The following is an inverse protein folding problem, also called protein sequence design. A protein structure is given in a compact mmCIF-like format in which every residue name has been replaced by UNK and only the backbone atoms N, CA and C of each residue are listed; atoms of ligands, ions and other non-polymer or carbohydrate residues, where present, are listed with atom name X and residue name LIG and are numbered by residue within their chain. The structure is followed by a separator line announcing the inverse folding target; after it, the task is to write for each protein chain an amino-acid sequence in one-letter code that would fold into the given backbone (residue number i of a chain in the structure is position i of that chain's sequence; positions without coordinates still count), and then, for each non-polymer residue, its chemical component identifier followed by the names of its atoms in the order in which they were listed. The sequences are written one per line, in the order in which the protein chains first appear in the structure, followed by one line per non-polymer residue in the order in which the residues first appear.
data_IF_413242945451
#
_entry.id   IF_413242945451
#
_cell.length_a   1.000
_cell.length_b   1.000
_cell.length_c   1.000
_cell.angle_alpha   90.00
_cell.angle_beta   90.00
_cell.angle_gamma   90.00
#
_symmetry.space_group_name_H-M   'P 1'
#
loop_
_entity.id
_entity.type
_entity.pdbx_description
1 polymer ?
#
# COMPACT_ATOMS: atom_id res chain seq x y z
N UNK A 1 20.04 -23.06 -22.03
CA UNK A 1 20.11 -22.28 -20.61
C UNK A 1 18.56 -21.46 -20.73
N UNK A 2 17.40 -22.16 -20.21
CA UNK A 2 16.31 -21.60 -20.05
C UNK A 2 16.41 -21.21 -18.35
N UNK A 3 16.72 -19.62 -18.28
CA UNK A 3 16.32 -19.23 -17.22
C UNK A 3 15.49 -19.18 -16.70
N UNK A 4 14.93 -19.42 -15.50
CA UNK A 4 13.39 -19.36 -14.72
C UNK A 4 12.67 -17.84 -15.62
N UNK A 5 11.74 -17.66 -15.52
CA UNK A 5 11.03 -16.88 -15.70
C UNK A 5 10.73 -15.88 -14.66
N UNK A 6 10.97 -14.64 -14.94
CA UNK A 6 10.92 -13.26 -13.83
C UNK A 6 9.94 -14.20 -12.63
N UNK A 7 10.19 -13.67 -11.31
CA UNK A 7 8.60 -13.64 -10.42
C UNK A 7 7.60 -13.24 -10.82
N UNK A 8 6.40 -13.39 -10.66
CA UNK A 8 5.36 -11.99 -10.70
C UNK A 8 5.52 -11.29 -9.86
N UNK A 9 4.57 -9.71 -10.08
CA UNK A 9 4.91 -8.81 -9.38
C UNK A 9 3.77 -8.20 -8.62
N UNK A 10 3.93 -8.23 -7.27
CA UNK A 10 2.82 -7.48 -6.60
C UNK A 10 3.50 -5.91 -6.16
N UNK A 11 2.83 -4.70 -6.84
CA UNK A 11 3.12 -3.75 -6.43
C UNK A 11 2.25 -2.97 -5.45
N UNK A 12 2.13 -2.74 -3.67
CA UNK A 12 1.37 -2.39 -3.00
C UNK A 12 1.67 -1.03 -2.71
N UNK A 13 0.85 0.00 -3.05
CA UNK A 13 0.93 1.52 -2.53
C UNK A 13 -0.08 1.57 -1.21
N UNK A 14 0.94 1.74 -0.12
CA UNK A 14 0.30 1.31 1.28
C UNK A 14 0.26 3.03 2.04
N UNK A 15 -0.29 2.87 2.59
CA UNK A 15 -0.15 3.98 3.84
C UNK A 15 -1.41 4.35 4.30
N UNK A 16 -1.28 5.56 5.05
CA UNK A 16 -2.83 5.91 5.82
C UNK A 16 -3.53 7.23 5.27
N UNK A 17 -4.88 6.77 5.47
CA UNK A 17 -5.67 7.92 4.50
C UNK A 17 -5.48 9.24 4.13
N UNK A 18 -5.29 9.78 3.52
CA UNK A 18 -4.81 11.15 3.03
C UNK A 18 -3.24 11.31 2.65
N UNK A 19 -2.31 10.42 3.10
CA UNK A 19 -1.26 10.36 3.08
C UNK A 19 -0.42 10.47 1.59
N UNK A 20 -1.57 10.40 0.10
CA UNK A 20 -1.34 10.38 -0.74
C UNK A 20 -0.74 9.65 -1.85
N UNK A 21 -1.40 7.88 -1.13
CA UNK A 21 -0.68 6.68 -2.33
C UNK A 21 -1.03 7.03 -3.61
N UNK A 22 -2.02 7.37 -4.20
CA UNK A 22 -3.19 7.60 -5.47
C UNK A 22 -2.40 8.87 -6.52
N UNK A 23 -1.80 9.34 -5.45
CA UNK A 23 -0.78 10.61 -6.31
C UNK A 23 0.40 10.23 -6.64
N UNK A 24 1.16 9.09 -5.79
CA UNK A 24 2.56 8.14 -6.11
C UNK A 24 1.84 7.06 -7.31
N UNK A 25 0.90 6.32 -7.33
CA UNK A 25 0.63 5.41 -8.13
C UNK A 25 0.48 6.27 -9.61
N UNK A 26 -0.14 7.48 -9.63
CA UNK A 26 -0.09 8.23 -11.07
C UNK A 26 0.92 8.65 -11.52
N UNK A 27 2.03 8.88 -10.81
CA UNK A 27 3.18 9.15 -11.08
C UNK A 27 3.69 8.24 -12.02
N UNK A 28 3.84 7.17 -11.04
CA UNK A 28 4.58 5.96 -11.71
C UNK A 28 3.76 5.56 -12.86
N UNK A 29 2.30 5.71 -13.12
CA UNK A 29 1.89 5.20 -14.55
C UNK A 29 2.06 6.41 -15.09
N UNK A 30 2.80 7.54 -15.09
CA UNK A 30 3.05 8.98 -15.94
C UNK A 30 4.64 8.52 -16.54
N UNK A 31 5.59 8.01 -15.39
CA UNK A 31 6.66 7.54 -15.87
C UNK A 31 6.81 6.18 -16.03
N UNK A 32 5.75 5.36 -16.93
CA UNK A 32 5.81 4.52 -17.82
C UNK A 32 6.26 3.18 -17.01
N UNK A 33 5.60 3.25 -15.11
CA UNK A 33 5.60 1.98 -14.94
C UNK A 33 4.10 0.97 -15.12
N UNK A 34 5.00 -0.32 -15.41
CA UNK A 34 3.85 -1.35 -15.79
C UNK A 34 3.30 -1.65 -14.59
N UNK A 35 1.81 -1.62 -14.00
CA UNK A 35 1.16 -2.25 -12.71
C UNK A 35 0.55 -3.38 -12.57
N UNK A 36 0.87 -3.81 -13.89
CA UNK A 36 -0.19 -5.32 -14.30
C UNK A 36 -1.48 -5.00 -13.62
N UNK A 37 -2.45 -5.65 -13.39
CA UNK A 37 -4.21 -5.50 -13.31
C UNK A 37 -3.70 -4.62 -11.67
N UNK A 38 -4.19 -3.61 -12.15
CA UNK A 38 -4.66 -2.84 -10.75
C UNK A 38 -5.87 -2.81 -10.50
N UNK A 39 -6.33 -3.54 -9.07
CA UNK A 39 -7.39 -3.76 -7.98
C UNK A 39 -7.51 -2.97 -7.12
N UNK A 40 -8.55 -1.98 -6.97
CA UNK A 40 -9.23 -1.21 -5.90
C UNK A 40 -10.31 -1.32 -6.00
N UNK A 41 -10.44 -1.70 -4.66
CA UNK A 41 -12.17 -1.36 -4.38
C UNK A 41 -12.87 -0.33 -4.66
N UNK A 42 -12.16 0.72 -4.56
CA UNK A 42 -12.83 2.32 -5.07
C UNK A 42 -12.88 2.29 -6.05
N UNK A 43 -11.95 1.97 -7.40
CA UNK A 43 -13.07 1.82 -8.89
C UNK A 43 -13.77 1.00 -9.03
N UNK A 44 -13.48 -0.59 -8.31
CA UNK A 44 -14.52 -1.35 -8.91
C UNK A 44 -15.87 -1.05 -8.35
N UNK A 45 -16.22 -0.20 -7.08
CA UNK A 45 -17.31 0.86 -6.62
C UNK A 45 -17.61 1.75 -7.41
N UNK A 46 -17.00 2.74 -7.94
CA UNK A 46 -17.27 3.72 -8.97
C UNK A 46 -18.20 2.79 -10.52
N UNK A 47 -17.35 1.79 -10.33
CA UNK A 47 -18.34 0.96 -11.85
C UNK A 47 -19.86 -0.30 -11.74
N UNK A 48 -19.71 0.26 -10.16
CA UNK A 48 -21.16 -0.45 -9.85
C UNK A 48 -22.43 -0.68 -10.67
N UNK A 49 -22.66 0.64 -11.21
CA UNK A 49 -23.96 0.82 -11.85
C UNK A 49 -23.75 0.17 -13.31
N UNK A 50 -22.93 -0.38 -13.17
CA UNK A 50 -22.78 -1.64 -14.63
C UNK A 50 -22.61 -2.97 -13.98
N UNK A 51 -21.55 -3.34 -13.52
CA UNK A 51 -21.42 -4.55 -12.41
C UNK A 51 -22.18 -4.58 -11.62
N UNK A 52 -22.78 -4.09 -10.77
CA UNK A 52 -23.80 -5.06 -10.00
C UNK A 52 -24.95 -3.83 -9.75
N UNK A 53 -26.00 -3.53 -10.82
CA UNK A 53 -26.71 -2.52 -10.98
C UNK A 53 -28.20 -3.14 -9.62
N UNK A 54 -27.98 -4.03 -8.95
CA UNK A 54 -29.22 -4.96 -8.10
C UNK A 54 -28.81 -3.98 -7.09
N UNK A 55 -27.93 -3.33 -6.37
CA UNK A 55 -27.43 -2.74 -5.31
C UNK A 55 -27.76 -1.47 -4.97
N UNK A 56 -28.74 -1.20 -3.87
CA UNK A 56 -29.64 -0.07 -3.46
C UNK A 56 -28.80 0.78 -2.69
N UNK A 57 -28.02 0.15 -1.47
CA UNK A 57 -27.53 0.72 -1.13
C UNK A 57 -25.79 1.26 -0.55
N UNK A 58 -25.08 2.47 -0.29
CA UNK A 58 -23.76 2.74 -0.46
C UNK A 58 -23.01 1.42 0.89
N UNK A 59 -23.82 0.46 1.52
CA UNK A 59 -22.92 0.07 2.28
C UNK A 59 -23.32 -1.25 1.86
N UNK A 60 -23.99 -2.07 1.01
CA UNK A 60 -23.85 -2.96 0.00
C UNK A 60 -23.05 -2.78 -0.92
N UNK A 61 -22.86 -1.74 -1.76
CA UNK A 61 -22.03 -1.10 -2.93
C UNK A 61 -20.17 -1.42 -2.29
N UNK A 62 -20.42 -0.94 -0.95
CA UNK A 62 -18.66 -0.86 -0.41
C UNK A 62 -18.44 -2.23 -0.33
N UNK A 63 -19.23 -2.88 0.44
CA UNK A 63 -19.15 -4.28 0.94
C UNK A 63 -18.78 -5.19 -0.22
N UNK A 64 -20.05 -5.21 -1.43
CA UNK A 64 -19.59 -6.29 -2.71
C UNK A 64 -18.36 -5.55 -3.05
N UNK A 65 -17.74 -4.23 -3.43
CA UNK A 65 -16.66 -3.62 -3.92
C UNK A 65 -15.36 -4.10 -3.28
N UNK A 66 -15.47 -4.29 -1.94
CA UNK A 66 -14.26 -5.26 -1.12
C UNK A 66 -14.22 -6.54 -1.56
N UNK A 67 -14.92 -7.11 -1.50
CA UNK A 67 -14.77 -8.45 -1.59
C UNK A 67 -14.86 -9.41 -3.20
N UNK A 68 -15.20 -8.22 -4.02
CA UNK A 68 -14.94 -8.20 -5.62
C UNK A 68 -13.12 -8.15 -5.76
N UNK A 69 -12.77 -6.89 -5.17
CA UNK A 69 -11.14 -6.82 -5.06
C UNK A 69 -10.74 -7.96 -4.35
N UNK A 70 -10.86 -8.34 -3.52
CA UNK A 70 -10.30 -8.85 -2.48
C UNK A 70 -10.19 -10.25 -3.63
N UNK A 71 -11.36 -11.10 -4.25
CA UNK A 71 -11.26 -11.76 -5.03
C UNK A 71 -10.50 -11.99 -6.41
N UNK A 72 -10.55 -10.72 -7.18
CA UNK A 72 -9.79 -10.56 -8.15
C UNK A 72 -8.20 -10.49 -7.51
N UNK A 73 -7.73 -10.05 -6.44
CA UNK A 73 -6.29 -10.04 -6.18
C UNK A 73 -6.26 -11.53 -5.51
N UNK A 74 -6.53 -12.39 -5.59
CA UNK A 74 -6.93 -13.75 -5.05
C UNK A 74 -6.69 -14.82 -6.59
N UNK A 75 -7.18 -13.82 -7.30
CA UNK A 75 -7.29 -15.02 -8.87
C UNK A 75 -6.27 -14.38 -9.21
N UNK A 76 -5.69 -13.44 -8.99
CA UNK A 76 -4.15 -12.96 -9.31
C UNK A 76 -2.81 -13.64 -8.99
N UNK A 77 -2.97 -13.53 -7.84
CA UNK A 77 -2.13 -14.65 -6.86
C UNK A 77 -1.78 -16.01 -6.88
N UNK A 78 -3.47 -16.77 -7.17
CA UNK A 78 -3.22 -17.85 -7.96
C UNK A 78 -2.97 -18.36 -9.58
N UNK A 79 -3.17 -17.18 -10.34
CA UNK A 79 -2.87 -17.53 -11.43
C UNK A 79 -1.51 -16.47 -11.95
N UNK A 80 -0.59 -16.03 -10.88
CA UNK A 80 0.78 -15.71 -11.28
C UNK A 80 0.85 -15.08 -12.74
N UNK A 81 -0.02 -13.58 -11.94
CA UNK A 81 -0.22 -12.41 -12.87
C UNK A 81 0.47 -11.36 -12.04
N UNK A 82 1.12 -10.42 -13.07
CA UNK A 82 1.71 -8.97 -12.50
C UNK A 82 0.30 -7.99 -11.38
N UNK A 83 0.36 -7.41 -10.41
CA UNK A 83 -1.23 -6.92 -9.85
C UNK A 83 -0.61 -6.10 -9.20
N UNK A 84 -1.14 -4.73 -8.76
CA UNK A 84 -0.74 -3.77 -8.16
C UNK A 84 -2.16 -3.24 -7.18
N UNK A 85 -2.42 -2.58 -5.79
CA UNK A 85 -3.58 -2.13 -5.31
C UNK A 85 -3.00 -1.16 -4.47
N UNK A 86 -3.80 -0.15 -4.37
CA UNK A 86 -4.17 0.94 -2.69
C UNK A 86 -4.68 0.46 -1.65
N UNK A 87 -3.79 0.28 -0.57
CA UNK A 87 -4.22 -0.33 0.87
C UNK A 87 -3.82 1.06 1.83
N UNK A 88 -5.35 0.68 3.10
CA UNK A 88 -4.54 1.76 4.24
C UNK A 88 -3.61 1.11 5.07
N UNK A 89 -3.45 -0.33 4.89
CA UNK A 89 -2.50 -1.18 5.61
C UNK A 89 -2.60 -1.01 6.97
N UNK A 90 -4.25 -1.03 7.71
CA UNK A 90 -4.69 -0.78 9.00
C UNK A 90 -4.63 -2.20 9.77
N UNK A 91 -4.30 -3.10 9.03
CA UNK A 91 -5.44 -4.56 9.51
C UNK A 91 -4.35 -5.82 9.27
N UNK A 92 -3.97 -6.67 10.12
CA UNK A 92 -2.97 -7.58 10.15
C UNK A 92 -3.48 -8.64 9.07
N UNK A 93 -4.48 -8.73 8.93
CA UNK A 93 -4.56 -9.88 7.02
C UNK A 93 -3.86 -8.76 5.99
N UNK A 94 -3.33 -7.26 6.24
CA UNK A 94 -2.84 -7.64 5.01
C UNK A 94 -1.26 -8.00 5.09
N UNK A 95 -0.69 -8.29 6.33
CA UNK A 95 0.22 -8.96 6.50
C UNK A 95 0.28 -10.57 5.92
N UNK A 96 -0.94 -10.91 6.21
CA UNK A 96 -1.51 -12.62 5.80
C UNK A 96 -1.44 -12.61 4.31
N UNK A 97 -1.99 -11.22 3.81
CA UNK A 97 -1.93 -11.94 2.37
C UNK A 97 -0.65 -11.43 1.67
N UNK A 98 0.37 -10.83 2.22
CA UNK A 98 1.58 -10.54 1.91
C UNK A 98 2.55 -12.14 2.05
N UNK A 99 2.11 -12.82 3.25
CA UNK A 99 2.72 -13.97 3.53
C UNK A 99 2.05 -14.91 2.09
N UNK A 100 1.15 -14.71 1.87
CA UNK A 100 0.86 -15.54 0.95
C UNK A 100 1.09 -15.32 -0.98
N UNK A 101 1.12 -14.19 -0.70
CA UNK A 101 2.01 -13.70 -1.95
C UNK A 101 3.26 -13.94 -1.98
N UNK A 102 4.17 -14.55 -0.91
CA UNK A 102 5.78 -14.79 -1.15
C UNK A 102 5.50 -16.35 -0.94
N UNK A 103 4.83 -17.39 -0.61
CA UNK A 103 4.61 -18.19 -0.86
C UNK A 103 4.00 -18.86 -2.30
N UNK A 104 3.88 -17.64 -2.88
CA UNK A 104 3.12 -18.06 -4.29
C UNK A 104 4.39 -17.37 -5.44
N UNK A 105 5.63 -16.87 -4.84
CA UNK A 105 6.56 -16.92 -5.15
C UNK A 105 6.68 -15.32 -5.93
N UNK A 106 5.82 -14.49 -5.68
CA UNK A 106 5.93 -13.10 -5.48
C UNK A 106 7.30 -12.22 -5.48
N UNK A 107 7.59 -11.50 -6.64
CA UNK A 107 8.45 -10.43 -6.20
C UNK A 107 7.55 -9.49 -5.20
N UNK A 108 7.67 -8.63 -3.93
CA UNK A 108 6.67 -7.92 -3.50
C UNK A 108 7.18 -6.42 -3.50
N UNK A 109 6.53 -5.91 -4.09
CA UNK A 109 7.10 -4.42 -4.28
C UNK A 109 6.00 -3.43 -3.00
N UNK A 110 6.58 -2.55 -1.77
CA UNK A 110 5.96 -2.00 -0.94
C UNK A 110 6.16 -0.38 -1.04
N UNK A 111 5.61 0.27 -1.77
CA UNK A 111 5.60 1.58 -1.94
C UNK A 111 5.02 2.55 -0.95
N UNK A 112 5.26 2.88 0.26
CA UNK A 112 4.66 3.40 1.46
C UNK A 112 4.73 4.82 1.38
N UNK A 113 3.41 5.32 2.00
CA UNK A 113 3.06 6.66 2.10
C UNK A 113 2.60 7.24 3.41
N UNK A 114 3.32 7.97 4.07
CA UNK A 114 3.12 9.06 4.80
C UNK A 114 3.49 10.02 5.47
N UNK A 115 2.98 10.45 6.00
CA UNK A 115 3.07 12.42 6.75
C UNK A 115 3.10 12.43 8.47
N UNK A 116 4.00 13.26 8.42
CA UNK A 116 4.63 13.83 10.33
C UNK A 116 3.24 13.68 11.20
N UNK A 117 1.87 13.88 10.44
CA UNK A 117 1.33 13.97 11.48
C UNK A 117 -0.13 13.29 10.94
N UNK A 118 -1.06 12.84 11.62
CA UNK A 118 -2.41 11.97 11.40
C UNK A 118 -3.49 13.31 11.40
N UNK A 119 -3.18 14.67 11.85
CA UNK A 119 -4.31 15.83 11.59
C UNK A 119 -3.59 15.97 10.25
N UNK A 120 -2.34 16.57 9.60
CA UNK A 120 -2.60 17.00 7.76
C UNK A 120 -3.27 15.90 6.71
N UNK A 121 -3.46 14.33 7.13
CA UNK A 121 -4.24 13.43 6.64
C UNK A 121 -5.62 14.18 6.65
N UNK A 122 -5.80 14.03 8.14
CA UNK A 122 -7.60 14.75 8.65
C UNK A 122 -7.80 15.51 7.58
N UNK A 123 -7.00 16.76 7.38
CA UNK A 123 -7.09 18.18 6.91
C UNK A 123 -7.15 18.07 5.15
N UNK A 124 -6.53 16.88 5.07
CA UNK A 124 -6.67 16.13 3.68
C UNK A 124 -7.47 15.32 2.94
N UNK A 125 -8.11 14.59 3.81
CA UNK A 125 -9.44 13.79 3.48
C UNK A 125 -10.65 14.98 3.94
N UNK A 126 -10.67 15.56 4.49
CA UNK A 126 -11.79 16.58 4.24
C UNK A 126 -11.70 17.38 3.44
N UNK A 127 -10.55 18.30 2.56
CA UNK A 127 -10.50 18.46 1.56
C UNK A 127 -11.59 17.94 0.28
N UNK A 128 -10.65 16.56 0.29
CA UNK A 128 -11.34 15.86 -0.90
C UNK A 128 -12.86 15.30 -0.49
N UNK A 129 -13.36 15.71 0.75
CA UNK A 129 -14.96 15.39 0.99
C UNK A 129 -15.66 16.68 0.38
N UNK A 130 -14.94 17.79 0.57
CA UNK A 130 -15.55 18.72 -0.17
C UNK A 130 -15.49 18.84 -1.94
N UNK A 131 -14.81 18.28 -2.13
CA UNK A 131 -14.47 18.09 -3.66
C UNK A 131 -14.77 16.38 -4.45
N UNK A 132 -16.06 16.14 -3.83
CA UNK A 132 -17.55 14.96 -3.96
C UNK A 132 -16.18 13.37 -3.32
N UNK A 133 -15.73 13.56 -2.65
CA UNK A 133 -14.89 12.42 -2.03
C UNK A 133 -15.67 11.37 -1.00
N UNK A 134 -15.41 10.74 -0.40
CA UNK A 134 -15.81 10.03 0.76
C UNK A 134 -15.76 10.41 1.89
N UNK A 135 -16.41 10.64 2.71
CA UNK A 135 -16.58 11.19 4.03
C UNK A 135 -15.94 10.09 5.35
N UNK A 136 -14.69 10.46 6.20
CA UNK A 136 -14.47 9.34 6.60
C UNK A 136 -14.18 9.99 8.27
N UNK A 137 -15.04 9.70 9.43
CA UNK A 137 -14.21 9.93 10.69
C UNK A 137 -13.33 10.50 11.15
N UNK A 138 -12.62 11.11 11.57
CA UNK A 138 -11.46 11.68 12.09
C UNK A 138 -10.82 11.07 13.04
N UNK A 139 -11.70 10.34 13.70
CA UNK A 139 -10.90 9.10 14.75
C UNK A 139 -10.33 7.79 13.84
N UNK A 140 -11.21 7.62 13.22
CA UNK A 140 -11.14 6.10 12.24
C UNK A 140 -9.54 6.76 11.35
N UNK A 141 -9.45 8.50 10.82
CA UNK A 141 -8.75 8.46 9.82
C UNK A 141 -7.05 8.26 11.12
N UNK A 142 -7.13 9.19 12.40
CA UNK A 142 -6.25 9.14 13.57
C UNK A 142 -6.07 7.46 13.93
N UNK A 143 -7.06 6.79 14.37
CA UNK A 143 -6.42 5.21 14.24
C UNK A 143 -5.98 4.36 13.57
N UNK A 144 -6.67 4.92 11.93
CA UNK A 144 -5.83 3.86 10.88
C UNK A 144 -4.32 3.92 10.82
N UNK A 145 -4.20 5.51 11.44
CA UNK A 145 -2.59 6.38 10.90
C UNK A 145 -1.91 5.38 11.88
N UNK A 146 -2.12 5.52 12.92
CA UNK A 146 -1.21 4.69 14.05
C UNK A 146 -1.12 3.33 13.74
N UNK A 147 -2.40 2.48 13.50
CA UNK A 147 -1.76 1.04 12.98
C UNK A 147 -1.48 1.02 12.08
N UNK A 148 -1.37 1.33 10.68
CA UNK A 148 -0.55 1.10 9.85
C UNK A 148 0.71 1.45 9.82
N UNK A 149 1.07 2.41 10.83
CA UNK A 149 3.00 2.49 10.83
C UNK A 149 3.19 1.56 12.47
N UNK A 150 2.52 0.75 12.94
CA UNK A 150 2.85 -0.17 13.81
C UNK A 150 3.11 -1.58 12.47
N UNK A 151 1.77 -1.67 11.93
CA UNK A 151 2.44 -2.45 10.96
C UNK A 151 3.55 -2.98 9.68
N UNK A 152 3.83 -1.72 9.73
CA UNK A 152 4.77 -1.46 8.53
C UNK A 152 6.20 -1.90 8.61
N UNK A 153 7.12 -1.74 10.41
CA UNK A 153 8.15 -2.82 10.39
C UNK A 153 7.94 -4.28 9.43
N UNK A 154 6.71 -5.47 9.77
CA UNK A 154 6.32 -6.26 9.35
C UNK A 154 6.29 -6.51 8.00
N UNK A 155 5.60 -5.55 7.49
CA UNK A 155 5.47 -5.47 6.33
C UNK A 155 7.47 -5.24 5.36
N UNK A 156 7.91 -4.41 5.60
CA UNK A 156 9.37 -4.59 5.35
C UNK A 156 9.77 -5.58 5.15
N UNK A 157 9.76 -7.06 5.92
CA UNK A 157 10.71 -7.93 6.13
C UNK A 157 9.63 -8.46 4.73
N UNK A 158 8.49 -8.52 4.64
CA UNK A 158 8.09 -9.65 4.11
C UNK A 158 7.93 -9.22 2.42
N UNK A 159 8.23 -8.05 1.81
CA UNK A 159 8.44 -7.34 1.14
C UNK A 159 10.33 -7.03 0.59
N UNK A 160 10.65 -8.09 -0.75
CA UNK A 160 11.36 -7.63 -1.48
C UNK A 160 11.97 -6.25 -1.83
N UNK A 161 11.36 -5.41 -1.95
CA UNK A 161 11.42 -3.82 -2.01
C UNK A 161 10.88 -2.92 -1.64
N UNK A 162 11.23 -2.46 -0.57
CA UNK A 162 10.39 -1.54 0.25
C UNK A 162 10.77 -0.23 -0.55
N UNK A 163 10.60 1.20 -0.60
CA UNK A 163 10.72 2.44 -0.63
C UNK A 163 9.48 3.25 0.52
N UNK A 164 9.77 4.51 0.96
CA UNK A 164 8.78 4.99 1.89
C UNK A 164 8.95 6.51 1.32
N UNK A 165 8.35 6.76 1.62
CA UNK A 165 7.86 8.20 1.30
C UNK A 165 7.46 9.16 2.05
N UNK A 166 7.89 10.61 2.09
CA UNK A 166 7.52 11.21 3.08
C UNK A 166 6.26 12.05 1.78
N UNK A 167 5.24 12.76 2.42
CA UNK A 167 4.64 13.65 2.36
C UNK A 167 3.95 14.54 2.88
N UNK A 168 5.08 15.39 3.89
CA UNK A 168 4.08 16.32 4.72
C UNK A 168 4.45 17.56 4.39
N UNK A 169 5.17 17.60 3.10
CA UNK A 169 5.79 18.73 2.91
C UNK A 169 4.89 19.06 1.65
N UNK A 170 5.52 20.22 0.54
CA UNK A 170 4.68 20.64 -0.60
C UNK A 170 5.17 19.40 -1.74
N UNK A 171 6.28 18.60 -1.78
CA UNK A 171 6.08 18.08 -2.58
C UNK A 171 6.90 16.75 -1.59
N UNK A 172 6.32 15.34 -2.37
CA UNK A 172 6.32 14.13 -1.77
C UNK A 172 8.09 13.68 -2.31
N UNK A 173 8.91 13.08 -1.43
CA UNK A 173 10.40 12.82 -1.55
C UNK A 173 9.79 11.28 -1.18
N UNK A 174 11.24 10.57 -1.64
CA UNK A 174 11.63 8.98 -1.27
C UNK A 174 12.65 9.47 0.03
N UNK A 175 12.25 8.57 1.01
CA UNK A 175 13.03 8.90 2.19
C UNK A 175 14.15 7.61 2.88
N UNK A 176 13.56 6.62 2.49
CA UNK A 176 14.17 5.32 2.61
C UNK A 176 14.01 4.02 1.87
N UNK A 177 14.92 3.02 1.11
CA UNK A 177 14.90 2.47 -0.03
C UNK A 177 15.37 1.25 0.66
N UNK A 178 14.70 -0.31 1.02
CA UNK A 178 15.07 -1.38 1.21
C UNK A 178 14.99 -2.39 0.26
N UNK A 179 16.29 -2.69 -0.26
CA UNK A 179 16.32 -3.80 -1.41
C UNK A 179 16.55 -5.14 -0.05
N UNK A 180 15.99 -6.65 -0.70
CA UNK A 180 16.34 -8.06 -0.21
C UNK A 180 16.60 -8.49 -1.59
N UNK A 181 17.15 -9.51 -1.47
CA UNK A 181 17.25 -10.84 -2.75
C UNK A 181 17.93 -12.19 -1.87
N UNK A 182 16.63 -13.26 -1.60
CA UNK A 182 16.89 -14.15 -1.01
C UNK A 182 16.75 -13.90 0.57
N UNK A 183 15.69 -13.31 0.62
CA UNK A 183 15.92 -12.64 2.64
C UNK A 183 17.10 -12.36 3.08
N UNK A 184 18.88 -11.70 2.08
CA UNK A 184 19.39 -11.05 2.37
C UNK A 184 19.23 -9.65 1.91
N UNK A 185 20.01 -8.54 2.36
CA UNK A 185 19.70 -7.02 2.12
C UNK A 185 20.85 -7.03 1.37
N UNK A 186 20.56 -5.86 0.21
CA UNK A 186 21.56 -6.34 -1.28
C UNK A 186 21.27 -4.68 -0.99
N UNK A 187 20.24 -3.95 -0.77
CA UNK A 187 20.75 -2.01 -0.81
C UNK A 187 19.80 -1.55 0.67
N UNK A 188 20.15 -0.65 0.90
CA UNK A 188 19.94 0.03 2.31
C UNK A 188 20.18 1.52 2.08
N UNK A 189 19.56 2.11 1.70
CA UNK A 189 19.67 3.53 1.59
C UNK A 189 18.60 4.91 2.36
N UNK A 190 19.29 5.61 2.98
CA UNK A 190 17.96 6.57 3.65
C UNK A 190 18.62 8.33 3.31
N UNK A 191 17.55 8.73 2.84
CA UNK A 191 17.29 10.67 2.80
C UNK A 191 17.25 11.60 3.83
N UNK A 192 18.42 12.13 4.13
CA UNK A 192 18.12 13.15 4.90
C UNK A 192 17.12 14.54 4.65
N UNK A 193 17.08 15.31 5.80
CA UNK A 193 15.86 14.82 7.05
C UNK A 193 15.11 13.72 6.84
N UNK A 194 15.42 12.52 7.84
CA UNK A 194 14.30 12.12 8.33
C UNK A 194 12.87 11.70 8.64
N UNK A 195 12.12 12.14 8.73
CA UNK A 195 10.65 12.07 9.31
C UNK A 195 10.66 11.11 10.35
N UNK A 196 9.95 11.38 11.74
CA UNK A 196 10.47 10.73 12.99
C UNK A 196 9.35 9.79 12.53
N UNK A 197 8.65 9.29 11.93
CA UNK A 197 7.68 8.32 11.92
C UNK A 197 8.53 7.02 10.94
N UNK A 198 9.35 7.62 9.86
CA UNK A 198 10.31 6.93 9.46
C UNK A 198 11.47 6.30 10.07
N UNK A 199 12.02 7.32 10.77
CA UNK A 199 13.01 7.02 11.85
C UNK A 199 12.27 5.68 12.82
N UNK A 200 11.36 5.65 13.06
CA UNK A 200 10.51 4.66 14.08
C UNK A 200 9.94 3.65 13.81
N UNK A 201 10.14 3.70 12.32
CA UNK A 201 9.68 1.88 11.33
C UNK A 201 11.13 1.21 11.29
N UNK A 202 12.08 2.10 10.89
CA UNK A 202 12.74 1.29 10.84
C UNK A 202 13.93 1.10 11.62
N UNK A 203 14.39 1.99 12.91
CA UNK A 203 14.23 1.57 13.85
C UNK A 203 13.74 -0.28 14.26
N UNK A 204 12.03 0.02 14.26
CA UNK A 204 11.91 -1.01 14.66
C UNK A 204 12.17 -2.51 13.55
N UNK A 205 12.30 -1.95 12.50
CA UNK A 205 12.68 -2.82 11.76
C UNK A 205 14.16 -3.83 12.06
N UNK A 206 15.03 -2.67 11.97
CA UNK A 206 16.20 -3.14 12.19
C UNK A 206 16.49 -4.06 13.72
N UNK A 207 15.62 -3.39 14.59
CA UNK A 207 15.36 -4.41 15.74
C UNK A 207 14.98 -5.57 15.78
N UNK A 208 13.77 -6.03 14.77
CA UNK A 208 13.53 -7.20 14.27
C UNK A 208 14.18 -8.50 13.58
N UNK A 209 14.99 -7.23 12.53
CA UNK A 209 16.02 -8.15 12.07
C UNK A 209 17.18 -8.88 12.75
N UNK A 210 17.63 -8.33 14.24
CA UNK A 210 18.61 -8.57 15.18
C UNK A 210 17.98 -9.50 15.95
N UNK A 211 16.96 -10.13 15.92
CA UNK A 211 16.18 -11.37 16.60
C UNK A 211 16.97 -13.00 16.05
N UNK A 212 17.32 -13.77 17.12
CA UNK A 212 17.92 -15.03 16.58
C UNK A 212 17.18 -15.71 16.03
#
# INVERSE_FOLDING_TARGET
MSGDPAPPVLTIFAGPNGSGKTTLRNQFVADGYDLGDYINADDIQASWHTLAPELSSRREREMWAFHEAERQRRACLTGGRDFSFETVFSHESKLDFMRDARTAGYFIRLLFVATDSPRLNVARVAKRVKDGGHDIETDKVVNRYRRTLTLLPQAMELADHSVLFDNSRATMHAVATIKLAEDRLTSFGIQHPLPSWAETALSQYKARQAKP
#
